data_IF_233403882120
#
_entry.id   IF_233403882120
#
_cell.length_a   1.000
_cell.length_b   1.000
_cell.length_c   1.000
_cell.angle_alpha   90.00
_cell.angle_beta   90.00
_cell.angle_gamma   90.00
#
_symmetry.space_group_name_H-M   'P 1'
#
loop_
_entity.id
_entity.type
_entity.pdbx_description
1 polymer ?
#
# COMPACT_ATOMS: atom_id res chain seq x y z
N UNK A 1 4.23 -28.84 36.45
CA UNK A 1 4.72 -26.81 37.26
C UNK A 1 4.06 -26.73 34.83
N UNK A 2 2.83 -26.67 35.23
CA UNK A 2 2.96 -25.51 33.43
C UNK A 2 2.75 -24.78 33.78
N UNK A 3 3.71 -23.68 32.47
CA UNK A 3 3.79 -22.12 31.62
C UNK A 3 2.73 -22.56 30.71
N UNK A 4 1.90 -21.92 30.88
CA UNK A 4 0.66 -22.11 29.69
C UNK A 4 0.50 -20.11 29.41
N UNK A 5 1.67 -19.68 28.84
CA UNK A 5 1.80 -17.95 28.66
C UNK A 5 2.66 -17.47 27.71
N UNK A 6 3.12 -18.29 26.69
CA UNK A 6 3.52 -18.16 25.40
C UNK A 6 3.35 -18.45 24.31
N UNK A 7 1.92 -18.12 23.85
CA UNK A 7 1.04 -17.90 22.42
C UNK A 7 0.62 -16.64 22.72
N UNK A 8 1.65 -15.57 22.62
CA UNK A 8 1.33 -14.50 22.69
C UNK A 8 1.44 -14.22 20.90
N UNK A 9 0.44 -14.55 20.34
CA UNK A 9 0.32 -14.54 19.04
C UNK A 9 1.03 -13.28 18.05
N UNK A 10 2.51 -13.28 17.84
CA UNK A 10 3.02 -13.08 16.55
C UNK A 10 2.43 -13.11 15.51
N UNK A 11 1.25 -12.05 14.90
CA UNK A 11 0.57 -12.27 14.17
C UNK A 11 1.37 -12.28 12.85
N UNK A 12 1.30 -13.17 12.31
CA UNK A 12 1.82 -13.37 11.25
C UNK A 12 2.41 -12.44 10.11
N UNK A 13 3.94 -12.15 9.99
CA UNK A 13 4.08 -10.73 8.76
C UNK A 13 3.47 -10.70 7.80
N UNK A 14 3.09 -11.49 7.37
CA UNK A 14 1.26 -11.78 6.34
C UNK A 14 0.07 -10.88 6.70
N UNK A 15 -0.06 -11.12 7.73
CA UNK A 15 -1.64 -10.54 8.61
C UNK A 15 -1.25 -9.41 8.86
N UNK A 16 -0.03 -8.86 9.40
CA UNK A 16 0.60 -7.16 10.02
C UNK A 16 0.97 -6.48 8.24
N UNK A 17 1.22 -7.25 7.15
CA UNK A 17 0.68 -6.75 6.15
C UNK A 17 -0.16 -6.26 5.54
N UNK A 18 -0.91 -7.43 5.95
CA UNK A 18 -2.26 -7.32 5.22
C UNK A 18 -2.95 -5.99 5.98
N UNK A 19 -3.15 -6.25 7.28
CA UNK A 19 -4.01 -4.57 8.36
C UNK A 19 -3.24 -3.67 7.84
N UNK A 20 -1.99 -3.15 7.31
CA UNK A 20 -1.52 -2.26 7.22
C UNK A 20 -1.68 -1.79 5.86
N UNK A 21 -2.00 -2.72 4.53
CA UNK A 21 -2.23 -2.83 2.92
C UNK A 21 -3.94 -2.24 3.22
N UNK A 22 -4.66 -2.67 4.01
CA UNK A 22 -6.28 -2.44 4.17
C UNK A 22 -6.24 -1.18 4.90
N UNK A 23 -5.85 -0.81 5.97
CA UNK A 23 -5.81 0.50 6.49
C UNK A 23 -5.26 1.67 5.19
N UNK A 24 -4.12 1.68 4.55
CA UNK A 24 -4.02 2.43 3.24
C UNK A 24 -4.91 2.57 2.43
N UNK A 25 -5.32 1.71 2.10
CA UNK A 25 -6.49 1.10 0.79
C UNK A 25 -7.53 1.59 1.18
N UNK A 26 -8.19 2.28 2.42
CA UNK A 26 -9.20 2.90 3.02
C UNK A 26 -9.46 4.57 2.93
N UNK A 27 -8.33 4.87 2.84
CA UNK A 27 -7.62 6.34 2.59
C UNK A 27 -7.42 6.81 1.50
N UNK A 28 -6.95 5.63 0.50
CA UNK A 28 -7.12 5.86 -0.89
C UNK A 28 -8.27 6.04 -1.55
N UNK A 29 -9.31 4.79 -1.35
CA UNK A 29 -10.85 4.75 -1.60
C UNK A 29 -11.19 6.37 -0.79
N UNK A 30 -10.94 7.00 0.14
CA UNK A 30 -12.29 8.03 0.20
C UNK A 30 -10.92 9.09 -0.22
N UNK A 31 -10.04 9.01 -1.16
CA UNK A 31 -9.66 9.89 -2.01
C UNK A 31 -9.70 9.15 -3.73
N UNK A 32 -10.90 8.87 -3.80
CA UNK A 32 -11.17 8.58 -5.58
C UNK A 32 -10.55 7.05 -6.18
N UNK A 33 -9.52 6.78 -5.44
CA UNK A 33 -9.34 5.12 -5.87
C UNK A 33 -9.56 3.84 -5.92
N UNK A 34 -9.95 3.42 -6.91
CA UNK A 34 -10.13 2.17 -7.16
C UNK A 34 -9.28 1.42 -6.55
N UNK A 35 -9.47 0.41 -5.40
CA UNK A 35 -8.14 -0.32 -5.12
C UNK A 35 -8.92 -1.92 -4.87
N UNK A 36 -8.18 -3.03 -5.17
CA UNK A 36 -8.02 -4.67 -5.68
C UNK A 36 -6.80 -5.14 -4.41
N UNK A 37 -7.50 -5.90 -3.58
CA UNK A 37 -6.76 -6.35 -2.63
C UNK A 37 -6.29 -8.11 -3.45
N UNK A 38 -4.83 -8.25 -3.04
CA UNK A 38 -4.12 -9.33 -4.16
C UNK A 38 -3.22 -10.36 -2.86
N UNK A 39 -2.94 -11.60 -3.31
CA UNK A 39 -2.04 -12.24 -2.04
C UNK A 39 -0.58 -11.55 -2.01
N UNK A 40 -0.43 -10.66 -1.07
CA UNK A 40 0.58 -10.03 -0.43
C UNK A 40 0.81 -8.37 -0.94
N UNK A 41 -0.01 -8.08 -1.62
CA UNK A 41 -0.40 -6.51 -2.14
C UNK A 41 -1.52 -5.97 -2.03
N UNK A 42 -1.96 -4.48 -2.84
CA UNK A 42 -2.94 -3.93 -2.94
C UNK A 42 -2.54 -2.65 -4.23
N UNK A 43 -3.30 -3.06 -5.07
CA UNK A 43 -3.59 -2.77 -6.59
C UNK A 43 -4.41 -1.75 -6.08
N UNK A 44 -3.77 -0.26 -6.64
CA UNK A 44 -4.28 1.02 -6.49
C UNK A 44 -4.43 1.47 -7.83
N UNK A 45 -5.56 1.92 -8.44
CA UNK A 45 -5.80 2.40 -9.72
C UNK A 45 -6.29 3.71 -9.38
N UNK A 46 -6.19 4.84 -10.70
CA UNK A 46 -6.60 5.97 -10.35
C UNK A 46 -7.69 5.97 -11.74
N UNK A 47 -8.69 5.79 -11.32
CA UNK A 47 -9.70 5.69 -12.77
C UNK A 47 -10.32 7.40 -12.84
N UNK A 48 -9.75 8.28 -12.30
CA UNK A 48 -10.18 9.54 -12.54
C UNK A 48 -9.37 10.23 -13.57
N UNK A 49 -8.17 9.68 -13.74
CA UNK A 49 -6.81 10.19 -14.68
C UNK A 49 -7.36 10.69 -15.69
N UNK A 50 -7.50 11.71 -16.57
CA UNK A 50 -7.74 11.99 -17.85
C UNK A 50 -6.50 12.17 -18.57
N UNK A 51 -5.49 11.40 -18.26
CA UNK A 51 -4.30 11.57 -19.08
C UNK A 51 -4.70 10.34 -19.83
N UNK A 52 -4.27 11.45 -21.31
CA UNK A 52 -4.55 10.41 -22.52
C UNK A 52 -3.46 9.95 -22.86
N UNK A 53 -3.62 8.66 -22.34
CA UNK A 53 -2.66 7.36 -22.61
C UNK A 53 -2.25 7.71 -24.10
N UNK A 54 -0.64 7.98 -24.83
CA UNK A 54 -0.98 8.11 -26.25
C UNK A 54 -0.96 6.69 -26.95
N UNK A 55 -1.43 5.93 -26.69
CA UNK A 55 -2.07 4.92 -27.59
C UNK A 55 -3.36 4.07 -27.11
N UNK A 56 -4.57 4.94 -27.57
CA UNK A 56 -5.84 4.12 -28.15
C UNK A 56 -6.59 3.74 -26.36
N UNK A 57 -5.92 3.45 -25.66
CA UNK A 57 -7.39 2.68 -24.36
C UNK A 57 -6.75 3.80 -23.02
N UNK A 58 -8.40 4.59 -22.64
CA UNK A 58 -7.39 4.80 -21.52
C UNK A 58 -7.15 4.55 -20.30
N UNK A 59 -5.39 4.82 -20.08
CA UNK A 59 -4.53 4.03 -19.05
C UNK A 59 -4.76 4.36 -18.04
N UNK A 60 -5.88 3.68 -17.24
CA UNK A 60 -5.86 3.64 -15.49
C UNK A 60 -4.60 3.72 -15.44
N UNK A 61 -3.94 4.37 -14.80
CA UNK A 61 -2.63 4.57 -14.35
C UNK A 61 -2.86 3.20 -12.31
N UNK A 62 -2.24 2.67 -12.84
CA UNK A 62 -2.03 1.73 -11.40
C UNK A 62 -0.77 0.94 -10.87
N UNK A 63 -1.16 1.17 -9.83
CA UNK A 63 0.61 0.36 -9.04
C UNK A 63 -0.19 -0.60 -7.71
N UNK A 64 0.94 -1.37 -7.41
CA UNK A 64 1.06 -2.53 -6.92
C UNK A 64 1.39 -2.27 -5.76
N UNK A 65 0.88 -1.90 -4.42
CA UNK A 65 1.98 -1.45 -3.04
C UNK A 65 2.01 -2.86 -2.55
N UNK A 66 2.82 -2.80 -2.28
CA UNK A 66 2.94 -4.16 -0.62
C UNK A 66 3.55 -3.55 0.46
N UNK A 67 4.03 -4.33 1.79
CA UNK A 67 3.82 -3.83 2.81
C UNK A 67 4.86 -4.63 3.31
N UNK A 68 6.27 -4.24 4.31
CA UNK A 68 6.88 -5.12 4.52
C UNK A 68 8.01 -4.44 5.37
N UNK A 69 8.52 -4.56 6.08
CA UNK A 69 9.55 -4.19 7.59
C UNK A 69 10.88 -3.92 5.76
N UNK A 70 11.25 -2.98 6.67
CA UNK A 70 12.17 -2.09 5.98
C UNK A 70 13.80 -2.46 6.85
N UNK A 71 14.62 -3.45 5.91
CA UNK A 71 15.84 -3.63 6.68
C UNK A 71 17.16 -1.92 6.99
N UNK A 72 16.95 -1.07 6.18
CA UNK A 72 17.91 -0.44 6.66
C UNK A 72 16.61 0.46 7.61
N UNK A 73 16.08 0.86 8.09
CA UNK A 73 14.80 1.55 8.95
C UNK A 73 14.63 0.22 10.38
N UNK A 74 15.63 -0.23 10.82
CA UNK A 74 15.53 -1.09 11.49
C UNK A 74 14.21 -2.02 11.85
N UNK A 75 13.60 -2.41 11.05
CA UNK A 75 12.50 -3.09 10.37
C UNK A 75 11.62 -2.28 10.49
N UNK A 76 11.06 -1.72 10.57
CA UNK A 76 9.82 -0.50 10.64
C UNK A 76 9.20 -1.10 9.16
N UNK A 77 8.19 -1.34 9.10
CA UNK A 77 7.25 -1.46 8.09
C UNK A 77 6.75 -0.12 7.24
N UNK A 78 6.96 -0.46 6.04
CA UNK A 78 7.17 0.63 4.80
C UNK A 78 6.15 -0.10 4.26
N UNK A 79 5.87 0.91 3.39
CA UNK A 79 4.71 0.88 1.89
C UNK A 79 6.14 0.69 0.71
N UNK A 80 5.69 -0.47 -0.27
CA UNK A 80 6.51 0.01 -1.37
C UNK A 80 5.78 0.06 -2.70
N UNK A 81 6.27 0.55 -3.65
CA UNK A 81 5.55 0.12 -5.06
C UNK A 81 6.10 -0.83 -5.82
N UNK A 82 5.27 -1.10 -7.00
CA UNK A 82 5.75 -2.43 -7.60
C UNK A 82 7.19 -2.44 -8.01
N UNK A 83 7.94 -1.35 -8.24
CA UNK A 83 9.22 -1.56 -8.99
C UNK A 83 10.31 -1.67 -7.28
N UNK A 84 9.75 -2.17 -5.86
CA UNK A 84 10.56 -1.98 -4.84
C UNK A 84 10.92 -0.86 -4.21
N UNK A 85 10.07 0.29 -4.81
CA UNK A 85 10.62 1.93 -4.09
C UNK A 85 9.92 2.17 -2.83
N UNK A 86 10.85 2.52 -1.60
CA UNK A 86 10.01 2.66 -0.35
C UNK A 86 9.18 4.17 -0.92
N UNK A 87 7.72 4.25 -0.06
CA UNK A 87 6.88 4.94 -0.42
C UNK A 87 7.18 5.98 1.24
N UNK A 88 6.68 4.83 2.16
CA UNK A 88 6.49 5.75 3.38
C UNK A 88 6.61 5.10 4.60
N UNK A 89 6.88 5.26 5.53
CA UNK A 89 6.70 4.34 6.85
C UNK A 89 4.82 3.78 7.01
N UNK A 90 4.25 2.80 7.30
CA UNK A 90 3.32 2.51 7.74
C UNK A 90 1.98 3.54 8.55
N UNK A 91 3.35 3.96 9.56
CA UNK A 91 2.26 5.02 10.66
C UNK A 91 2.06 6.42 9.54
N UNK A 92 2.59 6.75 8.59
CA UNK A 92 3.16 7.99 7.87
C UNK A 92 1.72 7.88 6.55
N UNK A 93 0.49 7.30 7.04
CA UNK A 93 -0.31 7.16 6.00
C UNK A 93 -0.46 8.37 4.82
N UNK A 94 -0.97 9.09 5.54
CA UNK A 94 -1.06 10.44 4.75
C UNK A 94 0.19 11.06 3.68
N UNK A 95 1.28 10.89 4.13
CA UNK A 95 2.47 11.26 2.81
C UNK A 95 2.95 9.82 1.85
N UNK A 96 2.26 8.26 2.80
CA UNK A 96 1.98 7.79 1.88
C UNK A 96 0.96 7.72 0.75
N UNK A 97 -0.11 8.13 1.14
CA UNK A 97 -1.43 8.60 -0.21
C UNK A 97 -0.37 9.86 -1.13
N UNK A 98 0.44 10.91 0.11
CA UNK A 98 0.09 12.06 -1.35
C UNK A 98 1.37 11.72 -2.44
N UNK A 99 1.75 10.17 -2.18
CA UNK A 99 3.05 9.75 -3.06
C UNK A 99 2.69 9.19 -3.92
N UNK A 100 1.44 8.27 -3.54
CA UNK A 100 0.67 7.41 -4.24
C UNK A 100 -0.23 8.74 -5.60
N UNK A 101 -0.50 9.26 -4.78
CA UNK A 101 -1.63 10.59 -5.80
C UNK A 101 -0.40 10.91 -6.91
N UNK A 102 0.47 11.38 -6.16
CA UNK A 102 1.69 12.10 -7.49
C UNK A 102 2.34 11.37 -8.37
N UNK A 103 2.75 9.89 -8.51
CA UNK A 103 2.73 9.41 -9.28
C UNK A 103 1.61 8.79 -10.31
N UNK A 104 0.72 8.51 -9.09
CA UNK A 104 -0.72 7.94 -10.69
C UNK A 104 -1.24 9.08 -10.73
N UNK A 105 -0.90 10.27 -11.08
CA UNK A 105 -1.56 11.23 -11.99
C UNK A 105 -2.98 11.92 -11.29
N UNK A 106 -3.08 11.55 -10.17
CA UNK A 106 -4.46 12.49 -9.90
C UNK A 106 -4.53 13.68 -8.86
N UNK A 107 -5.18 14.33 -9.08
CA UNK A 107 -5.58 15.54 -8.75
C UNK A 107 -5.38 15.91 -7.04
N UNK A 108 -4.04 17.12 -6.65
CA UNK A 108 -4.18 17.11 -5.62
C UNK A 108 -5.00 17.33 -4.48
#
# INVERSE_FOLDING_TARGET
>A
MSTPEQEREEQSPAVESYVRLKMLGMHLKAHGFTIHQVAGGLVVRNTTSTARSCCGARGVAADTITCRPHEEDGGRYWYFTSWQQPIAETERITDALVMIKGYLGAPA
#
